data_IF_353820025763
#
_entry.id   IF_353820025763
#
_cell.length_a   1.000
_cell.length_b   1.000
_cell.length_c   1.000
_cell.angle_alpha   90.00
_cell.angle_beta   90.00
_cell.angle_gamma   90.00
#
_symmetry.space_group_name_H-M   'P 1'
#
loop_
_entity.id
_entity.type
_entity.pdbx_description
1 polymer ?
#
# COMPACT_ATOMS: atom_id res chain seq x y z
N UNK A 1 -5.35 14.23 -0.51
CA UNK A 1 -5.08 12.71 0.31
C UNK A 1 -3.26 12.57 -0.39
N UNK A 2 -2.56 11.18 -0.11
CA UNK A 2 -1.61 11.04 -0.13
C UNK A 2 -0.73 9.39 -0.38
N UNK A 3 -0.29 8.84 -0.90
CA UNK A 3 -0.20 7.62 -1.27
C UNK A 3 0.65 7.05 -0.13
N UNK A 4 0.61 5.98 0.62
CA UNK A 4 1.80 5.90 2.28
C UNK A 4 1.77 3.69 1.96
N UNK A 5 2.88 3.13 1.68
CA UNK A 5 2.93 1.91 2.49
C UNK A 5 2.92 1.76 4.17
N UNK A 6 2.39 0.88 4.18
CA UNK A 6 2.42 0.41 5.56
C UNK A 6 2.64 -0.87 5.77
N UNK A 7 3.36 -1.65 6.84
CA UNK A 7 4.33 -2.49 7.12
C UNK A 7 4.60 -3.11 8.24
N UNK A 8 4.54 -4.67 8.59
CA UNK A 8 5.41 -5.05 9.84
C UNK A 8 6.75 -4.84 9.52
N UNK A 9 7.79 -3.86 9.91
CA UNK A 9 9.44 -4.20 9.31
C UNK A 9 9.60 -4.42 8.03
N UNK A 10 9.49 -5.30 7.18
CA UNK A 10 9.99 -5.18 6.07
C UNK A 10 8.90 -5.53 5.00
N UNK A 11 8.44 -4.65 4.39
CA UNK A 11 7.42 -4.27 2.97
C UNK A 11 7.57 -5.49 2.11
N UNK A 12 8.85 -6.66 2.09
CA UNK A 12 8.81 -8.15 1.59
C UNK A 12 8.06 -8.80 1.63
N UNK A 13 7.41 -9.25 3.32
CA UNK A 13 6.53 -10.22 3.72
C UNK A 13 4.97 -9.31 3.82
N UNK A 14 5.02 -8.41 3.22
CA UNK A 14 3.95 -8.03 2.98
C UNK A 14 3.58 -6.70 3.24
N UNK A 15 2.46 -5.51 2.16
CA UNK A 15 2.80 -4.12 2.72
C UNK A 15 1.48 -3.64 2.27
N UNK A 16 0.25 -2.75 3.15
CA UNK A 16 -0.70 -2.37 2.61
C UNK A 16 -0.29 -0.86 1.93
N UNK A 17 -1.10 -0.84 0.88
CA UNK A 17 -1.58 0.64 0.57
C UNK A 17 -2.23 1.25 1.26
N UNK A 18 -1.90 2.58 1.52
CA UNK A 18 -2.50 3.63 2.40
C UNK A 18 -2.94 5.14 1.86
N UNK A 19 -4.23 5.58 1.93
CA UNK A 19 -4.35 7.05 1.19
C UNK A 19 -4.75 7.82 2.67
N UNK A 20 -4.09 8.52 2.88
CA UNK A 20 -4.12 9.85 3.93
C UNK A 20 -3.47 11.35 3.78
N UNK A 21 -4.42 12.06 4.52
CA UNK A 21 -3.74 13.28 4.28
C UNK A 21 -2.35 13.77 4.69
N UNK A 22 -2.02 12.87 6.00
CA UNK A 22 -0.83 12.92 6.64
C UNK A 22 -0.19 11.53 6.96
N UNK A 23 0.87 11.39 7.71
CA UNK A 23 1.57 10.50 8.15
C UNK A 23 0.69 9.96 9.44
N UNK A 24 0.02 10.58 10.38
CA UNK A 24 -0.29 10.26 10.96
C UNK A 24 -1.59 9.58 11.21
N UNK A 25 -2.26 10.15 10.18
CA UNK A 25 -3.37 9.35 9.45
C UNK A 25 -3.50 8.30 8.81
N UNK A 26 -1.81 8.00 8.33
CA UNK A 26 -1.69 7.01 7.79
C UNK A 26 -1.05 5.95 8.83
N UNK A 27 -0.80 6.48 9.93
CA UNK A 27 -0.75 5.23 10.36
C UNK A 27 -1.58 4.74 11.69
N UNK A 28 -2.76 5.47 11.90
CA UNK A 28 -3.69 5.35 12.33
C UNK A 28 -5.00 4.31 11.25
N UNK A 29 -5.23 4.35 10.20
CA UNK A 29 -5.33 3.44 9.41
C UNK A 29 -4.81 2.26 8.89
N UNK A 30 -3.30 2.20 8.57
CA UNK A 30 -2.73 1.16 8.12
C UNK A 30 -2.79 0.57 9.50
N UNK A 31 -2.64 0.81 10.60
CA UNK A 31 -2.53 -0.04 11.59
C UNK A 31 -3.30 -1.43 11.39
N UNK A 32 -4.74 -1.05 11.69
CA UNK A 32 -5.67 -2.43 11.81
C UNK A 32 -5.76 -3.05 10.51
N UNK A 33 -5.02 -2.48 9.04
CA UNK A 33 -4.62 -3.33 8.22
C UNK A 33 -3.67 -4.36 8.43
N UNK A 34 -2.62 -3.73 9.07
CA UNK A 34 -1.28 -4.56 8.86
C UNK A 34 -1.39 -5.86 10.40
N UNK A 35 -2.21 -5.20 11.29
CA UNK A 35 -2.52 -6.33 12.76
C UNK A 35 -3.28 -7.25 12.03
N UNK A 36 -4.41 -6.74 11.32
CA UNK A 36 -5.23 -8.22 10.69
C UNK A 36 -4.66 -9.43 10.16
N UNK A 37 -3.44 -9.55 9.62
CA UNK A 37 -2.86 -10.82 8.94
C UNK A 37 -2.27 -11.71 10.87
N UNK A 38 -1.73 -10.78 11.72
CA UNK A 38 -1.57 -11.63 12.79
C UNK A 38 -1.72 -11.02 14.09
N UNK A 39 -3.34 -11.49 14.31
CA UNK A 39 -4.17 -10.81 15.22
C UNK A 39 -3.19 -11.45 16.83
N UNK A 40 -2.91 -12.41 16.94
CA UNK A 40 -1.93 -13.45 17.96
C UNK A 40 -0.79 -12.68 17.43
N UNK A 41 -0.33 -11.83 17.31
CA UNK A 41 1.07 -11.52 17.71
C UNK A 41 1.02 -10.21 18.90
N UNK A 42 2.14 -10.56 19.48
CA UNK A 42 2.37 -9.59 20.37
C UNK A 42 3.27 -8.30 20.15
N UNK A 43 3.68 -8.51 19.11
CA UNK A 43 4.53 -6.88 18.73
C UNK A 43 4.36 -6.94 17.80
N UNK A 44 4.62 -5.72 16.63
CA UNK A 44 4.13 -5.84 15.42
C UNK A 44 4.84 -4.00 15.32
N UNK A 45 6.18 -4.19 14.46
CA UNK A 45 6.92 -2.76 13.99
C UNK A 45 6.18 -2.02 12.97
N UNK A 46 4.96 -1.58 13.29
CA UNK A 46 4.29 -0.59 12.07
C UNK A 46 5.40 0.04 11.41
N UNK A 47 5.87 0.13 10.64
CA UNK A 47 6.52 1.22 9.42
C UNK A 47 5.34 1.96 8.71
N UNK A 48 5.56 3.48 8.11
CA UNK A 48 4.81 3.50 7.44
C UNK A 48 5.55 4.88 6.63
N UNK A 49 5.46 4.86 5.22
CA UNK A 49 6.29 5.68 4.41
C UNK A 49 5.80 6.04 3.55
N UNK A 50 5.91 7.37 3.08
CA UNK A 50 5.60 8.27 2.35
C UNK A 50 5.84 8.09 0.80
N UNK A 51 4.95 7.70 -0.12
CA UNK A 51 5.21 6.75 -1.36
C UNK A 51 4.95 8.12 -2.59
N UNK A 52 6.22 8.58 -2.41
CA UNK A 52 6.40 10.06 -3.56
C UNK A 52 6.34 9.53 -5.17
N UNK A 53 5.96 10.72 -5.95
CA UNK A 53 6.27 10.74 -6.87
C UNK A 53 5.68 9.36 -7.93
N UNK A 54 4.36 8.83 -7.17
CA UNK A 54 3.63 7.23 -7.70
C UNK A 54 1.96 7.85 -7.47
N UNK A 55 1.75 8.72 -8.74
CA UNK A 55 0.41 8.92 -8.74
C UNK A 55 -0.41 7.66 -9.65
N UNK A 56 -0.05 7.27 -9.94
CA UNK A 56 -1.04 5.38 -10.83
C UNK A 56 -0.98 4.98 -9.55
N UNK A 57 -0.69 4.92 -7.78
CA UNK A 57 -1.04 4.36 -6.96
C UNK A 57 -2.83 4.68 -6.80
N UNK A 58 -2.67 5.62 -7.01
CA UNK A 58 -4.32 6.15 -6.84
C UNK A 58 -5.45 4.66 -7.32
N UNK A 59 -5.29 4.69 -8.57
CA UNK A 59 -5.55 3.67 -9.03
C UNK A 59 -6.30 2.21 -8.75
N UNK A 60 -5.43 2.17 -7.36
CA UNK A 60 -5.69 1.17 -6.20
C UNK A 60 -6.90 1.95 -5.19
N UNK A 61 -7.30 2.74 -5.04
CA UNK A 61 -7.92 3.48 -4.53
C UNK A 61 -9.57 3.24 -4.44
N UNK A 62 -9.95 3.27 -3.27
CA UNK A 62 -11.64 3.20 -3.31
C UNK A 62 -12.21 4.55 -3.80
N UNK A 63 -13.26 4.40 -4.68
CA UNK A 63 -13.27 5.39 -5.38
C UNK A 63 -14.31 5.79 -4.74
N UNK A 64 -15.49 5.62 -3.38
CA UNK A 64 -16.20 6.37 -2.97
C UNK A 64 -15.61 6.59 -1.92
N UNK A 65 -14.64 6.23 -1.07
CA UNK A 65 -14.03 6.89 0.05
C UNK A 65 -12.69 8.02 -0.76
N UNK A 66 -11.99 7.56 -1.67
CA UNK A 66 -11.58 8.78 -1.80
C UNK A 66 -12.51 9.93 -2.50
N UNK A 67 -13.65 9.50 -3.41
CA UNK A 67 -14.75 10.64 -3.34
C UNK A 67 -14.87 11.62 -2.17
N UNK A 68 -14.98 11.01 -1.04
CA UNK A 68 -15.07 11.47 0.48
C UNK A 68 -14.45 12.25 0.88
N UNK A 69 -13.26 12.21 0.36
CA UNK A 69 -12.23 12.56 1.04
C UNK A 69 -11.76 11.88 2.49
N UNK A 70 -12.00 10.52 2.46
CA UNK A 70 -12.01 9.59 3.77
C UNK A 70 -10.70 9.17 3.09
N UNK A 71 -10.08 8.76 4.38
CA UNK A 71 -8.79 7.94 4.76
C UNK A 71 -9.08 6.87 5.05
N UNK A 72 -8.27 5.55 4.11
CA UNK A 72 -8.24 3.96 3.95
C UNK A 72 -7.21 3.66 3.38
N UNK A 73 -7.19 2.24 3.72
CA UNK A 73 -6.68 1.45 3.30
C UNK A 73 -6.91 0.41 2.18
N UNK A 74 -5.95 -0.06 1.57
CA UNK A 74 -6.25 -1.50 0.43
C UNK A 74 -4.88 -2.01 0.47
N UNK A 75 -5.51 -3.44 0.86
CA UNK A 75 -4.75 -5.03 1.42
C UNK A 75 -4.55 -5.20 0.39
N UNK A 76 -4.92 -5.38 -0.84
CA UNK A 76 -4.81 -6.23 -2.07
C UNK A 76 -4.80 -5.50 -3.25
N UNK A 77 -3.89 -4.42 -3.31
CA UNK A 77 -3.34 -3.88 -4.70
C UNK A 77 -2.91 -4.80 -5.33
N UNK A 78 -2.99 -4.00 -6.46
CA UNK A 78 -2.49 -4.15 -7.92
C UNK A 78 -1.00 -4.60 -7.97
N UNK A 79 -1.03 -6.07 -8.19
CA UNK A 79 0.48 -6.17 -8.31
C UNK A 79 0.98 -6.77 -9.37
N UNK A 80 2.51 -6.81 -9.60
CA UNK A 80 2.92 -7.43 -10.62
C UNK A 80 2.54 -8.95 -10.80
N UNK A 81 1.92 -9.06 -11.85
CA UNK A 81 2.14 -10.82 -12.27
C UNK A 81 3.22 -11.58 -12.55
N UNK A 82 4.80 -11.03 -12.57
CA UNK A 82 5.87 -11.94 -12.25
C UNK A 82 6.32 -12.15 -10.70
N UNK A 83 6.48 -11.10 -10.01
CA UNK A 83 7.09 -11.00 -8.56
C UNK A 83 6.52 -10.84 -7.46
N UNK A 84 5.10 -10.45 -7.82
CA UNK A 84 3.92 -10.40 -6.32
C UNK A 84 4.00 -9.47 -5.67
N UNK A 85 5.09 -8.72 -6.69
CA UNK A 85 5.05 -7.14 -5.56
C UNK A 85 4.28 -6.35 -6.10
N UNK A 86 3.60 -4.79 -5.32
CA UNK A 86 3.09 -4.31 -5.75
C UNK A 86 4.01 -2.56 -5.56
N UNK A 87 3.57 -1.35 -5.90
CA UNK A 87 4.01 -0.29 -5.78
C UNK A 87 5.37 0.34 -6.79
N UNK A 88 5.32 -0.42 -7.94
CA UNK A 88 6.01 -0.06 -9.33
C UNK A 88 4.64 0.07 -10.54
N UNK A 89 4.99 0.99 -11.24
CA UNK A 89 4.29 1.19 -12.22
C UNK A 89 4.31 -0.02 -13.22
N UNK A 90 2.47 -0.34 -13.94
CA UNK A 90 2.08 -2.13 -14.11
C UNK A 90 2.44 -1.49 -15.51
N UNK A 91 2.75 -2.43 -16.80
CA UNK A 91 2.34 -2.52 -18.26
C UNK A 91 0.92 -2.64 -18.46
N UNK A 92 0.59 -2.76 -19.78
CA UNK A 92 -0.25 -3.59 -20.36
C UNK A 92 -0.45 -4.99 -20.10
N UNK A 93 0.69 -5.50 -20.08
CA UNK A 93 0.94 -7.30 -19.29
C UNK A 93 0.64 -7.21 -17.66
N UNK A 94 0.36 -6.51 -17.12
CA UNK A 94 0.44 -6.70 -15.43
C UNK A 94 1.58 -6.84 -14.84
N UNK A 95 2.60 -6.38 -15.88
CA UNK A 95 4.66 -6.81 -15.38
C UNK A 95 4.90 -5.22 -14.96
N UNK A 96 5.97 -5.17 -13.79
CA UNK A 96 6.36 -3.96 -13.48
C UNK A 96 7.51 -3.87 -14.20
N UNK A 97 8.02 -2.82 -14.36
CA UNK A 97 9.64 -2.01 -14.84
C UNK A 97 10.73 -3.04 -14.31
N UNK A 98 10.48 -2.94 -13.16
CA UNK A 98 11.95 -3.82 -12.73
C UNK A 98 12.02 -5.69 -13.21
N UNK A 99 10.63 -5.81 -13.93
CA UNK A 99 10.55 -7.64 -14.20
C UNK A 99 10.81 -7.13 -16.05
N UNK A 100 10.51 -6.37 -16.52
CA UNK A 100 10.61 -6.02 -18.18
C UNK A 100 12.43 -5.61 -18.59
N UNK A 101 12.97 -4.83 -17.14
CA UNK A 101 14.29 -5.35 -17.61
C UNK A 101 15.30 -6.06 -16.89
N UNK A 102 14.61 -6.91 -16.87
CA UNK A 102 15.54 -9.03 -16.45
C UNK A 102 15.06 -9.64 -18.07
#
# INVERSE_FOLDING_TARGET
MKTYMASDGCPENGAVLVFAHDLKEAKKVGWPAVTSWSPDAEYIDLRVVLLKDKPFLFDNAHPELLKADKAHANDNPKACSNCEMWGNKLNADGICDSCTDE
#
